data_IF_488331675219
#
_entry.id   IF_488331675219
#
_cell.length_a   1.000
_cell.length_b   1.000
_cell.length_c   1.000
_cell.angle_alpha   90.00
_cell.angle_beta   90.00
_cell.angle_gamma   90.00
#
_symmetry.space_group_name_H-M   'P 1'
#
loop_
_entity.id
_entity.type
_entity.pdbx_description
1 polymer ?
#
# COMPACT_ATOMS: atom_id res chain seq x y z
N UNK A 1 -5.98 11.05 46.83
CA UNK A 1 -6.36 11.29 45.89
C UNK A 1 -7.48 12.14 45.82
N UNK A 2 -7.85 13.20 45.72
CA UNK A 2 -8.67 14.26 45.94
C UNK A 2 -10.07 14.21 44.95
N UNK A 3 -11.13 13.63 44.90
CA UNK A 3 -12.37 13.44 43.83
C UNK A 3 -12.59 15.00 43.76
N UNK A 4 -11.78 15.77 42.65
CA UNK A 4 -12.04 17.06 42.76
C UNK A 4 -13.72 16.70 41.72
N UNK A 5 -14.81 17.30 42.61
CA UNK A 5 -16.13 17.21 41.71
C UNK A 5 -16.02 18.43 40.86
N UNK A 6 -15.79 18.38 39.20
CA UNK A 6 -16.04 19.32 38.18
C UNK A 6 -17.13 19.86 38.38
N UNK A 7 -17.22 20.59 38.43
CA UNK A 7 -18.16 21.80 38.11
C UNK A 7 -19.04 21.90 36.82
N UNK A 8 -20.39 21.97 36.68
CA UNK A 8 -21.24 21.77 35.16
C UNK A 8 -20.70 22.03 33.99
N UNK A 9 -19.90 23.72 34.51
CA UNK A 9 -19.24 24.14 33.28
C UNK A 9 -17.68 23.10 33.11
N UNK A 10 -16.91 22.92 34.04
CA UNK A 10 -15.76 22.08 33.66
C UNK A 10 -15.79 20.49 32.92
N UNK A 11 -17.17 19.88 33.44
CA UNK A 11 -17.89 18.66 32.87
C UNK A 11 -18.34 19.15 31.09
N UNK A 12 -19.07 19.82 30.97
CA UNK A 12 -19.00 20.42 29.92
C UNK A 12 -18.28 20.95 28.74
N UNK A 13 -17.31 21.63 29.18
CA UNK A 13 -15.97 21.97 28.36
C UNK A 13 -15.14 20.81 28.06
N UNK A 14 -15.05 19.76 29.40
CA UNK A 14 -14.63 18.36 29.02
C UNK A 14 -14.92 17.42 27.97
N UNK A 15 -16.29 17.36 27.84
CA UNK A 15 -17.06 16.89 27.41
C UNK A 15 -17.12 17.45 26.11
N UNK A 16 -17.28 18.66 25.50
CA UNK A 16 -17.02 19.42 24.55
C UNK A 16 -15.77 19.05 23.71
N UNK A 17 -14.71 18.93 24.67
CA UNK A 17 -12.87 18.80 24.18
C UNK A 17 -12.82 17.76 24.33
N UNK A 18 -13.73 16.68 24.72
CA UNK A 18 -13.99 15.02 24.00
C UNK A 18 -14.30 14.62 23.25
N UNK A 19 -15.32 15.74 22.55
CA UNK A 19 -16.15 15.73 21.98
C UNK A 19 -15.00 16.03 20.16
N UNK A 20 -14.50 17.27 21.01
CA UNK A 20 -13.91 17.37 19.72
C UNK A 20 -12.69 16.85 19.66
N UNK A 21 -11.59 16.61 20.77
CA UNK A 21 -10.63 15.30 20.04
C UNK A 21 -11.27 14.39 19.59
N UNK A 22 -12.24 13.40 19.53
CA UNK A 22 -12.74 12.38 19.05
C UNK A 22 -13.51 13.25 17.63
N UNK A 23 -13.42 14.54 16.88
CA UNK A 23 -13.83 14.29 16.11
C UNK A 23 -12.38 14.84 15.21
N UNK A 24 -11.64 15.34 15.96
CA UNK A 24 -10.21 15.85 15.37
C UNK A 24 -9.12 14.61 15.35
N UNK A 25 -9.32 13.69 16.44
CA UNK A 25 -8.87 12.39 15.59
C UNK A 25 -9.56 11.89 14.45
N UNK A 26 -9.41 12.50 13.67
CA UNK A 26 -9.39 11.70 11.87
C UNK A 26 -8.40 11.32 12.11
N UNK A 27 -7.95 9.75 12.43
CA UNK A 27 -6.83 9.07 11.96
C UNK A 27 -5.98 9.52 11.30
N UNK A 28 -5.02 10.38 11.45
CA UNK A 28 -3.69 10.70 10.23
C UNK A 28 -3.27 9.83 9.82
N UNK A 29 -3.66 9.25 8.62
CA UNK A 29 -2.67 7.94 8.26
C UNK A 29 -1.48 8.11 8.08
N UNK A 30 -0.47 7.19 8.14
CA UNK A 30 1.01 7.77 8.38
C UNK A 30 1.33 7.05 6.72
N UNK A 31 1.36 8.08 6.18
CA UNK A 31 1.33 8.39 4.55
C UNK A 31 3.02 7.64 4.69
N UNK A 32 3.92 7.70 5.59
CA UNK A 32 5.47 7.09 5.46
C UNK A 32 5.53 6.11 5.24
N UNK A 33 4.46 5.02 5.74
CA UNK A 33 4.08 3.64 5.24
C UNK A 33 3.77 3.12 4.14
N UNK A 34 3.04 4.11 3.63
CA UNK A 34 2.93 3.96 2.16
C UNK A 34 3.62 4.68 1.04
N UNK A 35 4.35 5.64 1.28
CA UNK A 35 5.08 6.25 0.50
C UNK A 35 6.57 5.41 0.49
N UNK A 36 6.57 4.49 1.37
CA UNK A 36 8.33 3.71 1.35
C UNK A 36 7.18 2.42 0.87
N UNK A 37 6.12 1.64 0.82
CA UNK A 37 6.19 0.36 -0.08
C UNK A 37 6.28 1.15 -1.83
N UNK A 38 5.29 2.49 -2.48
CA UNK A 38 5.72 3.23 -2.74
C UNK A 38 6.94 3.45 -3.74
N UNK A 39 7.53 3.57 -3.11
CA UNK A 39 9.48 3.71 -3.62
C UNK A 39 9.91 2.59 -3.99
N UNK A 40 9.76 1.69 -2.57
CA UNK A 40 10.30 0.23 -2.71
C UNK A 40 10.10 -0.21 -4.44
N UNK A 41 8.53 0.14 -4.13
CA UNK A 41 7.55 -0.85 -5.76
C UNK A 41 8.54 -0.12 -6.87
N UNK A 42 8.32 0.99 -7.13
CA UNK A 42 9.12 2.23 -7.97
C UNK A 42 10.48 1.69 -8.37
N UNK A 43 11.28 1.85 -7.33
CA UNK A 43 12.98 1.31 -7.55
C UNK A 43 12.74 -0.22 -7.77
N UNK A 44 12.54 -1.14 -7.74
CA UNK A 44 12.24 -2.46 -7.90
C UNK A 44 11.63 -2.50 -9.40
N UNK A 45 10.65 -1.89 -9.88
CA UNK A 45 10.26 -1.19 -11.24
C UNK A 45 11.29 -0.85 -12.25
N UNK A 46 12.12 -0.10 -11.74
CA UNK A 46 13.18 0.42 -12.61
C UNK A 46 13.76 -0.32 -12.65
N UNK A 47 14.91 -0.96 -12.00
CA UNK A 47 15.85 -2.36 -11.27
C UNK A 47 15.63 -3.67 -12.61
N UNK A 48 14.10 -3.70 -12.71
CA UNK A 48 13.72 -4.64 -13.79
C UNK A 48 13.23 -4.01 -14.83
N UNK A 49 13.76 -3.20 -15.28
CA UNK A 49 12.92 -2.67 -16.62
C UNK A 49 14.85 -2.03 -17.29
N UNK A 50 15.37 -2.08 -16.56
CA UNK A 50 16.87 -1.83 -16.86
C UNK A 50 17.32 -3.11 -17.09
N UNK A 51 17.52 -4.15 -16.21
CA UNK A 51 18.01 -5.35 -16.41
C UNK A 51 17.11 -6.53 -17.56
N UNK A 52 15.74 -6.06 -17.48
CA UNK A 52 15.32 -6.53 -19.08
C UNK A 52 15.89 -5.93 -20.31
N UNK A 53 16.20 -4.98 -20.77
CA UNK A 53 16.92 -3.90 -21.89
C UNK A 53 18.22 -4.79 -21.90
N UNK A 54 18.84 -5.27 -20.44
CA UNK A 54 20.86 -5.04 -20.81
C UNK A 54 20.65 -7.21 -20.96
N UNK A 55 20.11 -7.73 -20.02
CA UNK A 55 20.45 -9.16 -19.80
C UNK A 55 19.13 -9.79 -20.48
N UNK A 56 18.12 -9.77 -20.81
CA UNK A 56 17.20 -10.78 -21.52
C UNK A 56 17.18 -12.60 -20.67
N UNK A 57 17.01 -12.47 -20.08
CA UNK A 57 17.89 -13.84 -18.70
C UNK A 57 16.68 -13.54 -17.74
N UNK A 58 15.82 -14.44 -17.75
CA UNK A 58 14.62 -14.95 -16.68
C UNK A 58 14.73 -14.81 -15.33
N UNK A 59 15.74 -14.44 -15.02
CA UNK A 59 16.25 -14.21 -14.07
C UNK A 59 15.75 -12.92 -13.10
N UNK A 60 15.47 -11.92 -14.19
CA UNK A 60 15.01 -10.73 -13.68
C UNK A 60 13.71 -10.96 -12.61
N UNK A 61 13.22 -12.25 -12.82
CA UNK A 61 11.96 -12.42 -11.82
C UNK A 61 12.24 -12.52 -10.35
N UNK A 62 12.95 -12.55 -9.84
CA UNK A 62 13.55 -12.85 -8.49
C UNK A 62 13.41 -11.43 -8.09
N UNK A 63 14.05 -10.33 -8.69
CA UNK A 63 14.13 -8.79 -8.20
C UNK A 63 12.43 -8.66 -7.54
N UNK A 64 11.75 -9.17 -8.27
CA UNK A 64 10.55 -8.96 -6.97
C UNK A 64 9.98 -9.33 -5.78
N UNK A 65 11.05 -10.51 -5.74
CA UNK A 65 10.88 -11.07 -4.13
C UNK A 65 11.25 -10.02 -3.06
N UNK A 66 12.72 -8.93 -4.07
CA UNK A 66 12.77 -7.80 -3.04
C UNK A 66 12.32 -7.23 -2.14
N UNK A 67 10.69 -7.33 -3.41
CA UNK A 67 9.69 -6.00 -2.62
C UNK A 67 9.25 -6.87 -1.53
N UNK A 68 8.54 -8.06 -1.13
CA UNK A 68 8.54 -8.15 0.40
C UNK A 68 9.53 -8.99 1.17
N UNK A 69 10.96 -9.12 1.21
CA UNK A 69 11.93 -9.34 1.65
C UNK A 69 12.53 -8.11 2.37
N UNK A 70 12.38 -7.06 1.71
CA UNK A 70 12.50 -5.11 2.11
C UNK A 70 11.32 -4.97 2.75
N UNK A 71 10.28 -5.05 2.15
CA UNK A 71 9.14 -4.02 2.54
C UNK A 71 8.62 -4.98 3.83
N UNK A 72 8.35 -6.17 4.76
CA UNK A 72 8.26 -6.44 5.45
C UNK A 72 8.87 -6.05 6.87
N UNK A 73 10.19 -6.31 6.63
CA UNK A 73 10.96 -6.26 7.56
C UNK A 73 11.12 -4.26 7.93
N UNK A 74 10.71 -3.55 7.13
CA UNK A 74 10.81 -1.84 7.48
C UNK A 74 9.64 -2.12 7.90
N UNK A 75 8.52 -2.48 7.57
CA UNK A 75 7.17 -2.13 7.95
C UNK A 75 6.95 -2.68 9.20
N UNK A 76 7.50 -3.54 9.85
CA UNK A 76 7.90 -4.23 11.18
C UNK A 76 8.46 -3.37 11.94
N UNK A 77 9.75 -2.78 11.49
CA UNK A 77 10.21 -1.51 12.52
C UNK A 77 9.43 -0.48 12.52
N UNK A 78 8.56 0.01 11.47
CA UNK A 78 8.00 1.40 11.43
C UNK A 78 6.70 0.98 12.58
N UNK A 79 5.80 -0.09 12.66
CA UNK A 79 4.76 -0.56 13.36
C UNK A 79 5.39 -0.41 14.93
N UNK A 80 6.63 -1.43 15.21
CA UNK A 80 7.36 -1.40 16.80
C UNK A 80 7.76 0.06 17.25
N UNK A 81 7.82 1.31 16.55
CA UNK A 81 8.21 2.57 16.72
C UNK A 81 6.52 3.18 17.13
N UNK A 82 5.65 3.03 16.53
CA UNK A 82 4.10 3.08 16.55
C UNK A 82 3.20 2.82 17.71
N UNK A 83 3.70 1.55 18.04
CA UNK A 83 3.26 1.15 18.78
C UNK A 83 3.48 1.47 20.39
N UNK A 84 4.78 2.28 20.49
CA UNK A 84 5.25 2.78 21.63
C UNK A 84 4.59 4.32 21.59
N UNK A 85 4.12 4.70 20.81
CA UNK A 85 3.47 6.48 20.42
C UNK A 85 1.94 6.81 20.89
N UNK A 86 1.20 5.66 20.61
CA UNK A 86 0.06 6.00 20.45
C UNK A 86 -0.98 4.58 20.62
N UNK A 87 -1.96 4.73 21.28
CA UNK A 87 -3.46 3.58 21.04
C UNK A 87 -4.03 3.50 19.48
N UNK A 88 -3.81 2.15 19.14
CA UNK A 88 -4.43 2.19 17.60
C UNK A 88 -6.13 2.78 17.49
N UNK A 89 -6.01 3.35 16.32
CA UNK A 89 -7.90 4.04 16.18
C UNK A 89 -8.28 3.01 15.43
N UNK A 90 -9.58 3.17 15.85
CA UNK A 90 -9.99 1.71 15.10
C UNK A 90 -10.23 1.84 13.79
N UNK A 91 -9.75 2.96 12.66
CA UNK A 91 -9.55 3.08 11.21
C UNK A 91 -8.06 2.39 11.19
N UNK A 92 -6.80 2.42 12.16
CA UNK A 92 -6.17 2.13 12.01
C UNK A 92 -6.00 0.39 12.05
N UNK A 93 -6.77 -0.13 13.23
CA UNK A 93 -6.90 -1.70 13.05
C UNK A 93 -7.47 -1.96 12.11
N UNK A 94 -8.37 -1.47 11.62
CA UNK A 94 -9.30 -2.54 10.14
C UNK A 94 -8.43 -2.43 8.93
N UNK A 95 -7.41 -1.20 8.75
CA UNK A 95 -6.65 -1.02 7.85
C UNK A 95 -5.14 -1.72 7.62
N UNK A 96 -4.39 -1.59 9.42
CA UNK A 96 -3.81 -2.99 9.57
C UNK A 96 -4.04 -4.59 9.11
N UNK A 97 -5.63 -4.60 9.40
CA UNK A 97 -5.91 -6.04 9.14
C UNK A 97 -5.81 -6.44 7.49
N UNK A 98 -6.53 -5.62 6.94
CA UNK A 98 -6.31 -5.67 5.08
C UNK A 98 -5.10 -5.65 4.69
N UNK A 99 -3.93 -4.84 5.37
CA UNK A 99 -2.68 -5.23 4.87
C UNK A 99 -1.88 -6.67 5.76
N UNK A 100 -2.10 -7.52 6.56
CA UNK A 100 -2.41 -8.69 7.13
C UNK A 100 -2.77 -9.40 6.20
N UNK A 101 -3.41 -9.41 5.54
CA UNK A 101 -4.67 -10.58 5.02
C UNK A 101 -3.34 -10.58 3.87
N UNK A 102 -3.48 -9.18 2.91
CA UNK A 102 -2.53 -9.25 1.05
C UNK A 102 -1.25 -9.35 1.77
N UNK A 103 -0.42 -9.55 2.76
CA UNK A 103 0.61 -9.90 3.02
C UNK A 103 0.81 -11.30 3.36
N UNK A 104 -0.62 -12.17 3.59
CA UNK A 104 -0.36 -13.53 4.10
C UNK A 104 -0.73 -13.79 2.61
N UNK A 105 -1.56 -13.03 1.58
CA UNK A 105 -1.68 -14.06 0.47
C UNK A 105 -0.45 -13.43 0.00
N UNK A 106 0.61 -12.55 -0.05
CA UNK A 106 1.88 -12.11 -0.79
C UNK A 106 2.36 -13.33 -0.65
N UNK A 107 2.80 -14.02 0.72
CA UNK A 107 3.80 -14.82 0.79
C UNK A 107 3.38 -16.58 0.30
N UNK A 108 1.89 -16.76 0.49
CA UNK A 108 1.75 -17.73 -0.11
C UNK A 108 1.46 -17.84 -1.42
N UNK A 109 0.95 -16.80 -1.98
CA UNK A 109 1.64 -16.72 -3.93
C UNK A 109 3.18 -17.23 -4.05
N UNK A 110 4.00 -16.38 -3.13
CA UNK A 110 5.27 -16.37 -3.28
C UNK A 110 6.15 -17.68 -3.47
N UNK A 111 5.04 -18.53 -2.25
CA UNK A 111 5.78 -19.98 -2.20
C UNK A 111 5.46 -21.14 -3.54
N UNK A 112 3.71 -20.79 -4.06
CA UNK A 112 3.51 -21.16 -5.22
C UNK A 112 4.40 -20.88 -6.31
N UNK A 113 4.83 -19.66 -6.33
CA UNK A 113 5.77 -19.03 -7.39
C UNK A 113 7.30 -20.24 -7.67
N UNK A 114 7.58 -19.56 -6.49
CA UNK A 114 9.20 -20.41 -5.76
C UNK A 114 9.00 -22.63 -6.59
N UNK A 115 7.59 -22.89 -5.62
CA UNK A 115 7.48 -24.16 -6.51
C UNK A 115 7.40 -24.52 -7.21
N UNK A 116 6.56 -23.96 -8.60
CA UNK A 116 6.29 -23.96 -10.04
C UNK A 116 7.74 -23.60 -10.49
N UNK A 117 8.33 -22.37 -10.02
CA UNK A 117 9.21 -21.96 -10.90
C UNK A 117 10.58 -23.01 -10.61
N UNK A 118 10.87 -24.00 -9.58
CA UNK A 118 11.42 -25.56 -9.34
C UNK A 118 11.31 -26.34 -10.19
N UNK A 119 9.63 -26.95 -10.74
CA UNK A 119 8.88 -27.83 -11.47
C UNK A 119 9.30 -27.30 -12.85
N UNK A 120 10.16 -26.01 -13.22
CA UNK A 120 10.59 -25.76 -14.66
C UNK A 120 9.92 -24.44 -15.15
N UNK A 121 8.26 -23.99 -14.47
CA UNK A 121 7.72 -23.07 -15.09
C UNK A 121 7.57 -21.28 -14.68
N UNK A 122 9.09 -20.96 -15.53
CA UNK A 122 9.42 -19.76 -14.57
C UNK A 122 8.38 -18.90 -14.97
N UNK A 123 7.15 -19.24 -16.29
CA UNK A 123 6.26 -17.98 -16.57
C UNK A 123 5.41 -17.96 -15.38
N UNK A 124 5.36 -18.70 -14.29
CA UNK A 124 4.80 -18.51 -13.10
C UNK A 124 4.55 -16.94 -12.33
N UNK A 125 5.60 -16.12 -12.38
CA UNK A 125 5.99 -15.03 -12.16
C UNK A 125 5.32 -13.54 -12.29
N UNK A 126 4.77 -14.22 -13.38
CA UNK A 126 3.51 -13.14 -14.16
C UNK A 126 2.24 -12.81 -12.96
N UNK A 127 2.29 -13.78 -12.39
CA UNK A 127 0.99 -13.92 -11.53
C UNK A 127 1.16 -13.39 -10.20
N UNK A 128 2.37 -13.18 -9.84
CA UNK A 128 2.66 -11.89 -9.11
C UNK A 128 2.64 -10.55 -9.28
N UNK A 129 2.55 -9.99 -10.59
CA UNK A 129 2.21 -8.94 -11.12
C UNK A 129 0.83 -8.94 -11.32
N UNK A 130 -0.26 -9.24 -11.87
CA UNK A 130 -1.55 -9.46 -11.79
C UNK A 130 -1.87 -9.12 -9.97
N UNK A 131 -1.59 -9.61 -9.60
CA UNK A 131 -1.68 -9.80 -7.73
C UNK A 131 -0.88 -8.52 -7.14
N UNK A 132 -0.09 -7.72 -8.25
CA UNK A 132 0.18 -6.50 -7.07
C UNK A 132 -0.67 -5.42 -8.15
N UNK A 133 -1.14 -5.34 -8.79
CA UNK A 133 -2.37 -4.59 -9.55
C UNK A 133 -3.56 -5.16 -9.10
N UNK A 134 -4.03 -6.17 -8.68
CA UNK A 134 -5.32 -6.26 -8.61
C UNK A 134 -5.80 -6.31 -7.03
N UNK A 135 -4.80 -6.90 -6.38
CA UNK A 135 -4.72 -7.16 -4.57
C UNK A 135 -4.63 -6.20 -4.28
N UNK A 136 -3.46 -5.76 -4.14
CA UNK A 136 -2.96 -4.35 -3.80
C UNK A 136 -3.28 -3.14 -4.53
N UNK A 137 -4.27 -3.10 -5.44
CA UNK A 137 -4.96 -2.03 -5.79
C UNK A 137 -6.10 -1.77 -5.44
N UNK A 138 -6.71 -3.11 -4.35
CA UNK A 138 -8.48 -3.26 -3.94
C UNK A 138 -7.77 -2.66 -2.76
N UNK A 139 -6.48 -3.32 -1.99
CA UNK A 139 -6.57 -2.80 -0.75
C UNK A 139 -6.01 -1.72 -0.95
N UNK A 140 -5.65 -0.79 -1.63
CA UNK A 140 -5.50 0.84 -1.52
C UNK A 140 -7.02 1.02 -1.22
N UNK A 141 -7.51 0.69 -2.45
CA UNK A 141 -9.02 1.64 -2.54
C UNK A 141 -9.98 1.02 -1.05
N UNK A 142 -9.81 0.16 -0.85
CA UNK A 142 -10.36 -0.44 0.64
C UNK A 142 -9.49 0.96 1.40
N UNK A 143 -8.33 0.92 2.14
CA UNK A 143 -7.96 2.21 2.42
C UNK A 143 -8.23 3.58 2.17
N UNK A 144 -8.31 3.73 0.83
CA UNK A 144 -8.67 5.42 0.84
C UNK A 144 -10.63 5.32 1.10
N UNK A 145 -11.62 4.12 1.19
CA UNK A 145 -12.98 4.34 1.74
C UNK A 145 -12.98 4.32 2.99
N UNK A 146 -11.59 3.92 3.47
CA UNK A 146 -12.17 4.03 5.33
C UNK A 146 -11.11 5.29 6.08
N UNK A 147 -10.32 5.83 5.19
CA UNK A 147 -9.48 6.94 5.17
C UNK A 147 -10.59 8.32 4.79
N UNK A 148 -11.78 8.04 4.33
CA UNK A 148 -12.46 9.09 3.50
C UNK A 148 -11.57 9.95 2.61
N UNK A 149 -10.47 9.31 1.97
CA UNK A 149 -9.56 10.17 0.84
C UNK A 149 -9.78 9.83 -0.35
N UNK A 150 -10.32 10.66 -1.12
CA UNK A 150 -11.00 9.92 -2.27
C UNK A 150 -9.88 9.79 -3.73
N UNK A 151 -8.92 10.47 -3.48
CA UNK A 151 -7.48 10.36 -3.89
C UNK A 151 -6.68 8.82 -4.12
N UNK A 152 -6.83 8.41 -2.91
CA UNK A 152 -6.50 6.30 -2.78
C UNK A 152 -7.42 5.85 -3.34
N UNK A 153 -9.03 6.29 -3.65
CA UNK A 153 -9.37 5.84 -4.18
C UNK A 153 -9.43 5.54 -6.07
N UNK A 154 -9.24 6.70 -6.18
CA UNK A 154 -9.02 6.89 -7.63
C UNK A 154 -7.81 6.03 -7.85
N UNK A 155 -6.68 6.73 -7.37
CA UNK A 155 -5.45 5.73 -7.48
C UNK A 155 -6.01 4.24 -7.58
N UNK A 156 -6.14 3.16 -6.47
CA UNK A 156 -6.79 2.31 -6.57
C UNK A 156 -7.60 1.38 -7.32
N UNK A 157 -8.84 2.52 -7.82
CA UNK A 157 -9.42 1.67 -8.87
C UNK A 157 -8.69 2.00 -10.27
N UNK A 158 -8.13 2.54 -10.59
CA UNK A 158 -7.09 3.40 -11.65
C UNK A 158 -6.03 1.96 -11.67
N UNK A 159 -5.54 1.76 -10.56
CA UNK A 159 -4.60 0.35 -10.57
C UNK A 159 -5.08 -1.17 -10.71
N UNK A 160 -6.14 -1.29 -10.43
CA UNK A 160 -7.25 -2.72 -10.91
C UNK A 160 -7.59 -2.54 -12.14
N UNK A 161 -8.31 -1.28 -12.83
CA UNK A 161 -8.18 -1.61 -14.08
C UNK A 161 -7.36 -1.40 -15.33
N UNK A 162 -6.04 -0.96 -14.70
CA UNK A 162 -4.60 -0.69 -15.39
C UNK A 162 -4.35 -3.01 -15.28
N UNK A 163 -4.48 -3.59 -14.14
CA UNK A 163 -4.54 -5.14 -14.04
C UNK A 163 -5.13 -5.66 -14.80
N UNK A 164 -6.35 -5.55 -14.89
CA UNK A 164 -7.47 -6.08 -15.33
C UNK A 164 -7.33 -5.82 -16.92
N UNK A 165 -6.79 -5.05 -17.52
CA UNK A 165 -6.13 -4.47 -18.95
C UNK A 165 -5.13 -5.45 -19.17
N UNK A 166 -4.49 -5.20 -18.47
CA UNK A 166 -2.78 -6.47 -18.34
C UNK A 166 -3.24 -7.44 -18.50
N UNK A 167 -4.09 -7.92 -17.66
CA UNK A 167 -4.81 -9.33 -17.39
C UNK A 167 -5.05 -10.23 -18.93
N UNK A 168 -6.15 -9.09 -19.38
CA UNK A 168 -6.89 -9.42 -20.77
C UNK A 168 -5.68 -9.89 -21.83
N UNK A 169 -5.01 -8.81 -21.94
CA UNK A 169 -3.63 -8.70 -23.40
C UNK A 169 -3.11 -10.18 -23.41
N UNK A 170 -2.72 -10.94 -22.63
CA UNK A 170 -2.46 -12.38 -23.06
C UNK A 170 -3.31 -13.37 -23.73
N UNK A 171 -4.61 -12.72 -23.34
CA UNK A 171 -6.05 -13.62 -23.86
C UNK A 171 -6.35 -13.23 -25.52
N UNK A 172 -5.81 -11.86 -25.62
CA UNK A 172 -6.04 -11.40 -27.27
C UNK A 172 -5.19 -11.26 -27.69
N UNK A 173 -4.02 -12.15 -27.74
CA UNK A 173 -2.84 -12.55 -28.26
C UNK A 173 -1.87 -11.69 -28.64
N UNK A 174 -2.04 -10.68 -28.01
CA UNK A 174 -0.84 -9.70 -27.53
C UNK A 174 -0.48 -10.02 -26.75
N UNK A 175 0.99 -9.95 -27.27
CA UNK A 175 2.52 -10.79 -25.83
C UNK A 175 2.45 -9.10 -25.46
N UNK A 176 2.89 -9.89 -23.72
CA UNK A 176 3.04 -8.62 -22.58
C UNK A 176 4.15 -8.04 -22.88
N UNK A 177 4.62 -7.26 -23.53
CA UNK A 177 6.01 -6.32 -23.76
C UNK A 177 6.02 -5.86 -22.76
N UNK A 178 7.19 -6.14 -22.05
CA UNK A 178 7.53 -5.49 -20.63
C UNK A 178 7.76 -3.44 -21.01
N UNK A 179 8.36 -3.59 -22.21
CA UNK A 179 7.90 -2.17 -22.51
C UNK A 179 7.03 -0.83 -22.05
N UNK A 180 5.76 -2.14 -21.98
CA UNK A 180 4.85 -1.13 -21.80
C UNK A 180 4.18 -1.36 -20.27
N UNK A 181 4.26 -2.36 -19.83
CA UNK A 181 3.57 -2.97 -18.43
C UNK A 181 4.47 -2.35 -17.27
N UNK A 182 5.55 -2.51 -17.60
CA UNK A 182 6.84 -1.86 -16.37
C UNK A 182 6.28 -0.09 -16.32
N UNK A 183 6.36 0.68 -17.49
CA UNK A 183 5.94 1.63 -16.80
C UNK A 183 4.66 1.80 -16.43
N UNK A 184 3.68 1.52 -16.84
CA UNK A 184 2.54 1.76 -16.31
C UNK A 184 2.07 1.08 -15.02
N UNK A 185 2.93 -0.14 -14.92
CA UNK A 185 3.40 -0.36 -13.13
C UNK A 185 3.67 0.81 -12.30
N UNK A 186 4.53 1.47 -12.98
CA UNK A 186 5.05 2.71 -12.46
C UNK A 186 4.18 3.96 -11.75
N UNK A 187 3.44 3.95 -12.97
CA UNK A 187 2.56 4.78 -13.03
C UNK A 187 1.45 4.53 -12.23
N UNK A 188 1.03 3.37 -12.17
CA UNK A 188 -0.01 2.73 -11.00
C UNK A 188 0.17 3.29 -9.53
N UNK A 189 1.43 2.59 -9.57
CA UNK A 189 2.27 3.02 -8.06
C UNK A 189 2.49 4.21 -7.76
N UNK A 190 2.99 5.10 -8.84
CA UNK A 190 2.94 6.63 -8.27
C UNK A 190 1.25 7.47 -7.94
N UNK A 191 0.37 6.92 -9.03
CA UNK A 191 -1.00 7.64 -8.70
C UNK A 191 -1.36 6.55 -7.36
N UNK A 192 -1.41 5.43 -7.12
CA UNK A 192 -1.80 5.31 -6.05
C UNK A 192 -1.37 5.55 -4.77
N UNK A 193 -0.06 5.69 -4.47
CA UNK A 193 0.37 5.91 -2.98
C UNK A 193 1.28 7.57 -2.94
N UNK A 194 1.67 7.92 -4.34
CA UNK A 194 2.55 9.18 -3.80
C UNK A 194 1.39 10.30 -4.08
N UNK A 195 0.45 10.78 -5.09
CA UNK A 195 -0.12 11.28 -5.05
C UNK A 195 -1.26 11.77 -4.19
N UNK A 196 -1.56 10.14 -3.15
CA UNK A 196 -2.27 10.53 -1.81
C UNK A 196 -1.22 11.11 -0.21
N UNK A 197 -0.54 10.71 -0.67
CA UNK A 197 0.42 11.31 0.09
C UNK A 197 1.06 12.51 0.01
N UNK A 198 1.05 13.37 -1.01
CA UNK A 198 1.19 14.61 -1.23
C UNK A 198 0.45 15.00 -1.06
N UNK A 199 -1.37 15.08 -0.70
CA UNK A 199 -2.35 15.26 -0.92
C UNK A 199 -2.43 15.53 0.90
N UNK A 200 -2.15 14.32 1.21
CA UNK A 200 -2.24 14.70 2.85
C UNK A 200 -1.60 15.59 3.72
N UNK A 201 -0.59 15.17 2.73
CA UNK A 201 0.83 16.22 3.84
C UNK A 201 0.61 17.45 3.30
N UNK A 202 0.03 18.22 2.55
CA UNK A 202 -0.50 19.31 2.38
C UNK A 202 -1.79 19.52 3.01
N UNK A 203 -2.35 19.25 3.12
CA UNK A 203 -3.52 18.96 4.14
C UNK A 203 -2.95 19.28 6.00
N UNK A 204 -2.30 18.47 6.16
CA UNK A 204 -1.55 18.55 7.39
C UNK A 204 -1.05 19.67 7.37
N UNK A 205 0.38 20.36 6.65
CA UNK A 205 0.85 21.54 6.54
C UNK A 205 -0.71 22.53 6.75
N UNK A 206 -1.61 22.64 5.85
CA UNK A 206 -2.63 24.26 6.10
C UNK A 206 -3.44 23.80 7.31
N UNK A 207 -3.43 22.93 8.25
CA UNK A 207 -4.12 22.72 9.20
C UNK A 207 -3.11 23.21 10.48
N UNK A 208 -1.51 23.32 10.21
CA UNK A 208 -1.25 23.64 11.37
C UNK A 208 -0.58 25.18 11.06
N UNK A 209 -1.13 26.08 10.16
CA UNK A 209 -1.05 27.42 9.89
C UNK A 209 -2.19 28.20 10.23
#
# INVERSE_FOLDING_TARGET
MEDKKLTPQESMALITKMIEDSKQRIATPDTRVSVMWATLSIVTAVIVGILCLITHDPRYNYIWLAIPIIGYPLNFSMGRKKAKRHEKTYVEYVNDGIWRIVGYITIALTAICLIYDAIGYPQIWIAMFYFAFIVVGFAAAMTGVILKEKSYVFGGIFSIVAGLITAVSPLCGTPLLVSWTIPLYIFCFFMMFIVPAVIIRHKLKKTTK
#
